data_IF_172995276850
#
_entry.id   IF_172995276850
#
_cell.length_a   1.000
_cell.length_b   1.000
_cell.length_c   1.000
_cell.angle_alpha   90.00
_cell.angle_beta   90.00
_cell.angle_gamma   90.00
#
_symmetry.space_group_name_H-M   'P 1'
#
loop_
_entity.id
_entity.type
_entity.pdbx_description
1 polymer ?
#
# COMPACT_ATOMS: atom_id res chain seq x y z
N UNK A 1 7.73 -8.06 5.52
CA UNK A 1 6.56 -9.15 6.26
C UNK A 1 4.79 -8.59 5.16
N UNK A 2 5.00 -7.22 5.03
CA UNK A 2 3.17 -6.97 4.29
C UNK A 2 3.47 -7.19 3.53
N UNK A 3 4.50 -7.24 2.36
CA UNK A 3 4.78 -7.89 0.61
C UNK A 3 4.06 -9.36 0.63
N UNK A 4 4.30 -10.43 1.71
CA UNK A 4 3.61 -11.42 1.72
C UNK A 4 2.28 -11.44 2.46
N UNK A 5 2.09 -11.40 3.20
CA UNK A 5 0.85 -11.36 4.23
C UNK A 5 -0.54 -10.37 3.29
N UNK A 6 -0.18 -9.07 2.91
CA UNK A 6 -1.30 -8.33 2.14
C UNK A 6 -1.85 -8.59 1.23
N UNK A 7 -1.01 -8.79 0.34
CA UNK A 7 -1.27 -9.41 -1.11
C UNK A 7 -1.97 -11.05 -1.12
N UNK A 8 -2.26 -11.94 -0.20
CA UNK A 8 -2.68 -12.93 0.23
C UNK A 8 -3.84 -12.29 0.87
N UNK A 9 -4.34 -11.40 1.58
CA UNK A 9 -5.51 -11.17 2.62
C UNK A 9 -6.42 -10.40 1.33
N UNK A 10 -5.61 -9.84 0.51
CA UNK A 10 -6.42 -9.02 -0.52
C UNK A 10 -7.25 -9.79 -1.49
N UNK A 11 -5.93 -11.44 -1.98
CA UNK A 11 -6.66 -12.65 -2.72
C UNK A 11 -7.61 -12.92 -1.90
N UNK A 12 -7.88 -13.23 -0.54
CA UNK A 12 -8.79 -14.05 0.32
C UNK A 12 -10.01 -12.76 0.14
N UNK A 13 -9.95 -11.49 0.31
CA UNK A 13 -10.56 -10.61 0.60
C UNK A 13 -11.67 -10.65 -0.94
N UNK A 14 -11.14 -10.91 -2.09
CA UNK A 14 -11.61 -10.75 -3.11
C UNK A 14 -12.40 -11.99 -3.38
N UNK A 15 -12.47 -13.41 -2.54
CA UNK A 15 -13.30 -14.04 -2.91
C UNK A 15 -14.28 -14.35 -1.91
N UNK A 16 -14.20 -13.96 -0.54
CA UNK A 16 -15.49 -14.14 -0.07
C UNK A 16 -15.75 -12.38 1.10
N UNK A 17 -14.96 -11.52 0.56
CA UNK A 17 -15.95 -10.14 1.33
C UNK A 17 -17.18 -10.27 0.99
N UNK A 18 -17.88 -9.85 1.87
CA UNK A 18 -19.39 -9.49 2.11
C UNK A 18 -19.64 -8.16 1.96
N UNK A 19 -20.78 -8.22 1.10
CA UNK A 19 -21.22 -6.16 1.20
C UNK A 19 -20.74 -5.55 2.12
N UNK A 20 -21.00 -5.97 2.95
CA UNK A 20 -20.45 -5.02 4.56
C UNK A 20 -18.68 -4.57 4.44
N UNK A 21 -18.50 -5.60 4.12
CA UNK A 21 -17.04 -5.90 4.13
C UNK A 21 -16.53 -4.83 2.73
N UNK A 22 -17.07 -5.11 1.46
CA UNK A 22 -16.87 -4.01 0.39
C UNK A 22 -16.87 -3.06 0.60
N UNK A 23 -18.18 -2.31 1.43
CA UNK A 23 -18.69 -1.19 1.99
C UNK A 23 -17.50 -0.21 3.07
N UNK A 24 -16.96 -1.24 3.75
CA UNK A 24 -15.81 -0.57 4.87
C UNK A 24 -14.64 -0.27 4.21
N UNK A 25 -14.06 -0.92 3.22
CA UNK A 25 -13.25 -1.32 2.26
C UNK A 25 -13.53 0.59 1.80
N UNK A 26 -14.50 0.56 0.90
CA UNK A 26 -15.28 1.65 0.17
C UNK A 26 -14.43 2.65 0.91
N UNK A 27 -15.69 2.87 2.25
CA UNK A 27 -15.67 3.93 2.93
C UNK A 27 -14.17 4.43 3.85
N UNK A 28 -13.09 3.37 3.84
CA UNK A 28 -11.85 3.83 3.98
C UNK A 28 -11.19 4.32 3.08
N UNK A 29 -11.61 3.89 2.10
CA UNK A 29 -11.03 4.79 0.46
C UNK A 29 -11.20 6.43 0.70
N UNK A 30 -12.71 6.66 1.03
CA UNK A 30 -13.14 7.88 0.90
C UNK A 30 -12.35 8.79 2.06
N UNK A 31 -12.58 8.05 2.90
CA UNK A 31 -11.53 8.94 4.04
C UNK A 31 -9.75 9.02 3.76
N UNK A 32 -9.36 8.31 2.54
CA UNK A 32 -7.68 9.09 2.54
C UNK A 32 -8.08 9.67 0.89
N UNK A 33 -9.57 9.77 0.24
CA UNK A 33 -9.57 10.61 -0.53
C UNK A 33 -9.86 12.01 -0.41
N UNK A 34 -10.86 12.07 1.14
CA UNK A 34 -10.92 13.16 1.22
C UNK A 34 -9.85 14.25 2.05
N UNK A 35 -8.60 13.20 2.08
CA UNK A 35 -7.47 14.09 2.95
C UNK A 35 -6.34 14.15 2.14
N UNK A 36 -6.86 14.40 0.57
CA UNK A 36 -6.12 14.51 -0.86
C UNK A 36 -5.09 16.19 -0.82
N UNK A 37 -6.19 17.19 -0.58
CA UNK A 37 -5.72 18.40 -0.54
C UNK A 37 -5.39 19.02 0.78
N UNK A 38 -5.81 18.93 1.84
CA UNK A 38 -5.59 19.51 3.02
C UNK A 38 -5.45 18.37 4.20
N UNK A 39 -5.43 17.28 4.14
CA UNK A 39 -5.16 16.22 4.83
C UNK A 39 -3.72 16.17 5.96
N UNK A 40 -3.75 16.56 7.35
CA UNK A 40 -2.67 16.34 7.95
C UNK A 40 -2.00 15.27 8.33
N UNK A 41 -0.79 14.87 7.61
CA UNK A 41 0.27 13.87 7.39
C UNK A 41 -0.05 12.80 8.28
N UNK A 42 -0.51 12.75 9.69
CA UNK A 42 -1.14 12.14 10.08
C UNK A 42 -2.50 11.26 10.58
N UNK A 43 -3.01 11.88 9.86
CA UNK A 43 -4.48 11.43 9.38
C UNK A 43 -4.24 10.92 8.15
N UNK A 44 -3.69 10.85 7.39
CA UNK A 44 -3.11 10.45 5.86
C UNK A 44 -2.90 9.32 6.51
N UNK A 45 -1.68 8.92 7.16
CA UNK A 45 -1.02 7.69 7.56
C UNK A 45 -2.16 7.49 8.23
N UNK A 46 -3.27 7.35 9.24
CA UNK A 46 -4.05 6.62 9.90
C UNK A 46 -5.26 6.31 9.14
N UNK A 47 -5.77 7.20 7.88
CA UNK A 47 -6.40 6.43 6.58
C UNK A 47 -5.99 5.20 5.57
N UNK A 48 -4.67 5.48 5.68
CA UNK A 48 -4.04 4.38 4.86
C UNK A 48 -3.99 3.21 6.16
N UNK A 49 -3.83 3.02 6.93
CA UNK A 49 -3.66 2.11 7.65
C UNK A 49 -5.02 1.30 7.83
N UNK A 50 -6.15 2.32 8.03
CA UNK A 50 -7.34 1.89 8.16
C UNK A 50 -7.99 1.20 6.84
N UNK A 51 -7.50 1.55 5.47
CA UNK A 51 -7.71 0.78 4.47
C UNK A 51 -6.96 -0.86 4.34
N UNK A 52 -5.92 -0.93 5.03
CA UNK A 52 -5.23 -1.87 4.73
C UNK A 52 -5.87 -3.29 6.41
N UNK A 53 -6.64 -2.21 7.47
CA UNK A 53 -7.15 -3.03 8.30
C UNK A 53 -8.39 -3.85 7.53
N UNK A 54 -9.30 -3.06 6.66
CA UNK A 54 -10.24 -3.37 6.34
C UNK A 54 -10.54 -4.48 5.55
N UNK A 55 -9.37 -4.26 4.40
CA UNK A 55 -8.93 -5.42 3.49
C UNK A 55 -8.11 -7.08 4.54
N UNK A 56 -7.68 -6.75 5.32
CA UNK A 56 -7.22 -8.04 5.92
C UNK A 56 -8.23 -8.46 6.95
N UNK A 57 -9.61 -7.22 7.54
CA UNK A 57 -10.86 -7.87 7.92
C UNK A 57 -11.90 -8.96 7.09
N UNK A 58 -11.84 -8.14 6.14
CA UNK A 58 -12.49 -8.96 4.83
C UNK A 58 -12.36 -10.48 4.42
N UNK A 59 -10.68 -10.76 4.50
CA UNK A 59 -10.15 -11.98 4.30
C UNK A 59 -10.58 -12.61 5.11
N UNK A 60 -11.39 -12.64 5.44
CA UNK A 60 -12.20 -13.46 6.85
C UNK A 60 -11.20 -14.74 7.53
N UNK A 61 -9.78 -13.83 7.36
CA UNK A 61 -8.47 -14.88 7.71
C UNK A 61 -8.21 -14.05 9.75
N UNK A 62 -8.61 -14.61 10.31
CA UNK A 62 -8.21 -13.88 12.14
C UNK A 62 -6.31 -14.14 12.20
N UNK A 63 -6.10 -14.93 11.03
CA UNK A 63 -4.27 -14.36 11.19
C UNK A 63 -3.82 -13.23 10.46
N UNK A 64 -4.69 -12.96 9.84
CA UNK A 64 -4.41 -11.39 8.84
C UNK A 64 -4.40 -9.95 9.69
N UNK A 65 -5.84 -10.73 10.43
CA UNK A 65 -6.54 -9.48 10.95
C UNK A 65 -5.25 -9.38 12.28
N UNK A 66 -5.21 -10.37 12.76
CA UNK A 66 -4.24 -10.01 14.40
C UNK A 66 -3.18 -9.47 14.26
N UNK A 67 -2.80 -10.34 12.45
CA UNK A 67 -0.80 -9.65 12.49
C UNK A 67 -0.76 -8.38 11.73
N UNK A 68 -1.65 -7.45 11.05
CA UNK A 68 -1.85 -6.60 10.27
C UNK A 68 -1.94 -5.62 11.52
N UNK A 69 -3.22 -5.05 12.66
CA UNK A 69 -3.28 -4.82 13.44
C UNK A 69 -2.38 -4.41 14.23
N UNK A 70 -1.17 -5.45 14.24
CA UNK A 70 -0.06 -5.63 15.48
C UNK A 70 1.83 -4.80 14.73
N UNK A 71 1.52 -5.11 13.10
CA UNK A 71 2.25 -4.49 12.37
C UNK A 71 1.99 -2.77 12.59
N UNK A 72 0.50 -2.40 12.49
CA UNK A 72 -0.03 -1.06 12.78
C UNK A 72 0.42 -0.31 14.12
N UNK A 73 -0.04 -0.87 14.90
CA UNK A 73 0.88 -0.78 15.80
C UNK A 73 2.10 -0.04 15.76
N UNK A 74 2.76 -1.19 15.79
CA UNK A 74 4.42 -1.24 15.60
C UNK A 74 4.65 -0.13 15.00
N UNK A 75 4.09 -0.26 13.75
CA UNK A 75 4.67 1.12 12.53
C UNK A 75 4.03 2.28 12.92
N UNK A 76 3.31 2.71 13.52
CA UNK A 76 2.15 3.86 14.14
C UNK A 76 3.47 4.75 14.30
N UNK A 77 4.51 4.95 14.63
CA UNK A 77 5.76 5.43 15.20
C UNK A 77 6.75 5.35 14.29
N UNK A 78 6.77 4.57 13.51
CA UNK A 78 7.89 4.59 12.29
C UNK A 78 7.01 5.17 11.30
N UNK A 79 5.91 5.33 11.36
CA UNK A 79 5.30 6.00 9.73
C UNK A 79 5.14 7.63 9.86
N UNK A 80 5.15 8.25 11.02
CA UNK A 80 5.30 9.71 11.27
C UNK A 80 6.69 10.20 10.62
N UNK A 81 7.67 8.99 10.44
CA UNK A 81 8.78 9.57 9.54
C UNK A 81 8.69 9.53 8.07
N UNK A 82 7.84 8.70 7.51
CA UNK A 82 7.60 8.28 5.97
C UNK A 82 7.00 8.62 5.20
N UNK A 83 5.92 9.13 5.56
CA UNK A 83 5.09 9.82 4.09
C UNK A 83 4.83 11.47 4.18
N UNK A 84 5.88 11.68 4.23
CA UNK A 84 6.38 13.24 3.57
C UNK A 84 7.76 12.90 2.37
N UNK A 85 7.07 13.19 1.10
CA UNK A 85 7.02 14.37 0.37
C UNK A 85 5.77 14.58 -0.24
N UNK A 86 5.30 16.23 -0.13
CA UNK A 86 4.21 16.84 -1.11
C UNK A 86 4.46 16.00 -2.26
N UNK A 87 3.48 15.26 -3.00
CA UNK A 87 3.59 15.33 -4.43
C UNK A 87 3.00 13.79 -4.99
N UNK A 88 3.22 12.58 -4.22
CA UNK A 88 3.10 11.33 -3.70
C UNK A 88 1.53 10.47 -3.41
N UNK A 89 0.65 11.25 -3.00
CA UNK A 89 -0.56 11.05 -2.50
C UNK A 89 -1.30 10.91 -3.72
N UNK A 90 -1.73 11.64 -4.20
CA UNK A 90 -2.78 11.22 -5.48
C UNK A 90 -2.62 9.70 -6.43
N UNK A 91 -1.29 9.34 -6.59
CA UNK A 91 -0.51 8.39 -7.16
C UNK A 91 -0.97 7.00 -6.07
N UNK A 92 -0.94 7.36 -4.71
CA UNK A 92 -1.09 6.48 -3.80
C UNK A 92 -2.07 6.09 -4.05
N UNK A 93 -3.43 7.09 -3.74
CA UNK A 93 -4.49 7.01 -3.86
C UNK A 93 -5.24 6.13 -5.43
N UNK A 94 -4.20 6.50 -6.35
CA UNK A 94 -4.90 5.31 -7.73
C UNK A 94 -4.86 3.91 -7.58
N UNK A 95 -3.14 3.74 -6.74
CA UNK A 95 -3.34 2.57 -6.28
C UNK A 95 -4.16 1.62 -5.18
N UNK A 96 -4.51 2.33 -4.17
CA UNK A 96 -5.22 1.93 -3.10
C UNK A 96 -7.02 1.95 -3.76
N UNK A 97 -7.14 2.39 -4.80
CA UNK A 97 -8.38 2.75 -5.81
C UNK A 97 -8.64 0.84 -6.34
N UNK A 98 -7.51 0.83 -7.07
CA UNK A 98 -7.16 -0.37 -8.47
C UNK A 98 -7.28 -1.69 -7.22
N UNK A 99 -7.49 -1.88 -5.82
CA UNK A 99 -7.11 -3.02 -5.05
C UNK A 99 -8.42 -3.41 -4.67
N UNK A 100 -9.57 -1.94 -4.31
CA UNK A 100 -10.80 -2.18 -3.97
C UNK A 100 -11.69 -2.36 -5.30
N UNK A 101 -11.50 -1.75 -6.07
CA UNK A 101 -12.17 -2.07 -7.20
C UNK A 101 -11.82 -3.75 -7.88
N UNK A 102 -10.84 -4.19 -7.47
CA UNK A 102 -10.84 -5.72 -8.23
C UNK A 102 -11.72 -6.66 -6.74
N UNK A 103 -11.50 -6.00 -5.64
CA UNK A 103 -12.27 -7.23 -4.17
C UNK A 103 -13.74 -6.52 -4.17
N UNK A 104 -13.90 -5.40 -5.00
CA UNK A 104 -15.19 -4.72 -5.20
C UNK A 104 -15.92 -5.94 -6.73
N UNK A 105 -14.90 -6.76 -7.35
CA UNK A 105 -15.38 -6.80 -8.72
C UNK A 105 -15.45 -8.57 -8.56
N UNK A 106 -14.91 -9.08 -7.46
CA UNK A 106 -14.51 -10.26 -6.71
C UNK A 106 -13.64 -10.75 -7.76
N UNK A 107 -12.30 -10.35 -8.02
CA UNK A 107 -10.79 -10.29 -9.40
C UNK A 107 -9.75 -10.33 -7.84
N UNK A 108 -9.62 -12.09 -7.40
CA UNK A 108 -8.46 -12.30 -6.56
C UNK A 108 -7.25 -12.13 -7.02
N UNK A 109 -6.70 -12.44 -8.14
CA UNK A 109 -5.70 -12.36 -8.71
C UNK A 109 -5.04 -10.99 -9.36
N UNK A 110 -6.32 -10.37 -9.44
CA UNK A 110 -6.21 -8.52 -9.90
C UNK A 110 -6.06 -8.06 -8.67
N UNK A 111 -7.20 -8.51 -7.31
CA UNK A 111 -6.34 -7.57 -6.24
C UNK A 111 -5.32 -7.83 -5.52
N UNK A 112 -5.01 -9.16 -5.67
CA UNK A 112 -3.33 -9.62 -5.26
C UNK A 112 -2.02 -9.00 -6.20
N UNK A 113 -2.47 -8.92 -7.54
CA UNK A 113 -1.30 -8.23 -8.06
C UNK A 113 -1.50 -6.65 -7.93
N UNK A 114 -2.52 -6.14 -7.77
CA UNK A 114 -2.85 -4.82 -7.16
C UNK A 114 -2.18 -4.09 -5.34
N UNK A 115 -2.41 -5.09 -4.64
CA UNK A 115 -1.70 -4.86 -3.14
C UNK A 115 -0.09 -5.02 -3.57
N UNK A 116 0.36 -5.86 -4.73
CA UNK A 116 1.25 -6.22 -4.36
C UNK A 116 2.49 -5.03 -4.89
N UNK A 117 1.57 -4.53 -5.68
CA UNK A 117 2.05 -3.22 -6.53
C UNK A 117 2.25 -1.44 -5.90
N UNK A 118 1.02 -1.88 -4.98
CA UNK A 118 0.82 -0.88 -4.02
C UNK A 118 1.89 -0.80 -3.11
N UNK A 119 2.41 -2.10 -2.40
CA UNK A 119 3.54 -2.29 -1.71
C UNK A 119 4.77 -1.76 -1.96
N UNK A 120 4.73 -2.64 -3.27
CA UNK A 120 6.08 -1.74 -4.04
C UNK A 120 6.35 -0.55 -4.01
N UNK A 121 5.25 0.21 -4.41
CA UNK A 121 5.30 1.63 -4.62
C UNK A 121 5.88 2.35 -3.16
N UNK A 122 5.49 1.78 -2.34
CA UNK A 122 5.48 2.56 -0.60
C UNK A 122 6.93 2.06 -0.10
N UNK A 123 7.46 0.90 -0.68
CA UNK A 123 8.99 0.39 -0.50
C UNK A 123 9.88 1.23 -1.07
N UNK A 124 9.55 1.33 -2.90
CA UNK A 124 10.57 2.25 -3.14
C UNK A 124 10.24 3.72 -2.85
N UNK A 125 9.36 4.53 -2.62
CA UNK A 125 9.21 5.52 -1.79
C UNK A 125 10.43 5.79 -0.65
N UNK A 126 10.02 4.65 0.27
CA UNK A 126 11.08 4.79 1.25
C UNK A 126 12.61 4.45 1.81
N UNK A 127 12.76 3.61 0.19
CA UNK A 127 14.32 4.01 -0.01
C UNK A 127 14.91 5.04 -0.37
N UNK A 128 13.72 5.73 -1.43
CA UNK A 128 14.25 6.92 -1.38
C UNK A 128 14.51 8.35 -0.48
N UNK A 129 13.99 7.84 0.63
CA UNK A 129 13.80 9.13 1.70
C UNK A 129 14.88 8.46 2.61
N UNK A 130 14.94 6.63 2.73
CA UNK A 130 16.42 6.61 3.43
C UNK A 130 17.66 7.10 2.92
N UNK A 131 17.70 7.54 2.08
CA UNK A 131 18.78 7.80 1.32
C UNK A 131 20.06 6.92 0.29
N UNK A 132 19.42 5.72 0.22
CA UNK A 132 19.70 4.74 -0.17
C UNK A 132 20.16 4.46 -1.65
N UNK A 133 19.35 5.67 -2.48
CA UNK A 133 19.53 5.74 -3.55
C UNK A 133 20.44 6.75 -4.49
N UNK A 134 21.94 6.22 -3.85
CA UNK A 134 23.23 6.19 -5.14
C UNK A 134 23.89 5.39 -4.88
N UNK A 135 23.61 4.43 -6.37
CA UNK A 135 24.49 3.66 -6.22
C UNK A 135 24.33 2.19 -7.94
N UNK A 136 23.10 2.65 -8.15
CA UNK A 136 22.24 1.27 -9.52
C UNK A 136 22.28 2.43 -10.98
N UNK A 137 23.26 3.50 -11.14
CA UNK A 137 23.19 4.77 -12.35
C UNK A 137 24.46 4.59 -12.68
N UNK A 138 25.48 4.25 -12.84
CA UNK A 138 27.16 3.95 -12.97
C UNK A 138 27.50 2.75 -13.79
N UNK A 139 27.64 1.98 -13.31
CA UNK A 139 27.69 0.74 -14.09
C UNK A 139 27.15 0.60 -15.80
N UNK A 140 26.51 1.27 -16.32
CA UNK A 140 26.71 1.12 -17.45
C UNK A 140 26.91 1.87 -18.99
N UNK A 141 27.60 2.83 -18.12
CA UNK A 141 28.03 4.16 -18.74
C UNK A 141 29.82 3.67 -19.08
N UNK A 142 30.16 2.84 -18.63
CA UNK A 142 31.83 2.64 -18.84
C UNK A 142 32.60 1.82 -19.77
N UNK A 143 31.77 0.82 -20.48
CA UNK A 143 32.12 0.01 -21.50
C UNK A 143 32.04 0.18 -23.04
N UNK A 144 32.31 1.17 -23.13
CA UNK A 144 31.68 1.91 -24.56
C UNK A 144 32.94 2.45 -25.22
N UNK A 145 34.46 2.58 -24.42
CA UNK A 145 35.50 3.35 -25.65
C UNK A 145 36.77 2.87 -24.82
N UNK A 146 37.00 1.74 -25.76
CA UNK A 146 38.22 1.64 -25.89
C UNK A 146 38.50 1.03 -27.52
N UNK A 147 38.29 1.68 -28.28
CA UNK A 147 38.58 1.25 -29.66
C UNK A 147 39.66 2.61 -30.10
N UNK A 148 40.70 2.29 -30.45
CA UNK A 148 41.92 2.72 -31.04
C UNK A 148 43.09 2.12 -30.35
#
# INVERSE_FOLDING_TARGET
MRQIIEPAAAFDAAHCASIEDVAAIADAYAEMAALATDGAFEARVSADLAFHVAVADASGNRFFQSITRSIIHALRRSFEALIDPPGNYEANLANHRAVLDAIRIGDPEGAQAAMMRLLQRSEYAMERLSGRAIECEQDVLDEGKETS
#
